data_IF_090598149535
#
_entry.id   IF_090598149535
#
_cell.length_a   1.000
_cell.length_b   1.000
_cell.length_c   1.000
_cell.angle_alpha   90.00
_cell.angle_beta   90.00
_cell.angle_gamma   90.00
#
_symmetry.space_group_name_H-M   'P 1'
#
loop_
_entity.id
_entity.type
_entity.pdbx_description
1 polymer ?
#
# COMPACT_ATOMS: atom_id res chain seq x y z
N UNK A 1 26.16 -3.47 -7.83
CA UNK A 1 26.44 -4.96 -7.62
C UNK A 1 25.81 -5.58 -9.04
N UNK A 2 26.21 -6.28 -9.71
CA UNK A 2 25.82 -6.50 -10.96
C UNK A 2 25.45 -8.11 -10.75
N UNK A 3 23.84 -7.56 -11.03
CA UNK A 3 22.37 -8.89 -11.35
C UNK A 3 23.54 -10.09 -11.89
N UNK A 4 24.17 -10.42 -12.62
CA UNK A 4 25.17 -10.90 -13.71
C UNK A 4 25.76 -11.97 -12.56
N UNK A 5 26.64 -10.92 -12.01
CA UNK A 5 27.55 -11.68 -10.61
C UNK A 5 26.42 -12.33 -9.70
N UNK A 6 25.85 -11.91 -9.27
CA UNK A 6 24.75 -12.59 -8.11
C UNK A 6 23.99 -13.95 -8.85
N UNK A 7 23.54 -13.53 -10.21
CA UNK A 7 22.97 -15.07 -10.94
C UNK A 7 24.05 -15.82 -11.01
N UNK A 8 25.18 -15.56 -11.45
CA UNK A 8 26.53 -16.48 -11.91
C UNK A 8 26.96 -17.42 -10.83
N UNK A 9 26.87 -16.68 -9.71
CA UNK A 9 27.12 -17.26 -8.35
C UNK A 9 25.71 -17.77 -7.14
N UNK A 10 25.06 -18.38 -8.07
CA UNK A 10 23.92 -18.64 -7.08
C UNK A 10 23.75 -17.58 -6.10
N UNK A 11 23.96 -16.20 -5.57
CA UNK A 11 23.67 -15.80 -4.72
C UNK A 11 22.38 -15.52 -4.88
N UNK A 12 21.56 -15.17 -3.37
CA UNK A 12 20.22 -15.39 -3.87
C UNK A 12 19.72 -13.60 -3.26
N UNK A 13 19.51 -12.88 -4.05
CA UNK A 13 19.55 -11.14 -3.65
C UNK A 13 17.78 -11.20 -2.82
N UNK A 14 17.45 -11.15 -2.55
CA UNK A 14 15.93 -11.31 -1.78
C UNK A 14 16.24 -11.09 -0.38
N UNK A 15 15.97 -9.93 -0.25
CA UNK A 15 16.31 -9.78 1.39
C UNK A 15 14.74 -9.92 2.02
N UNK A 16 13.56 -10.83 1.87
CA UNK A 16 12.88 -11.10 2.62
C UNK A 16 12.62 -11.56 3.96
N UNK A 17 14.11 -12.35 4.38
CA UNK A 17 14.21 -12.37 5.98
C UNK A 17 15.37 -12.61 5.67
N UNK A 18 16.28 -11.42 6.40
CA UNK A 18 18.00 -11.71 6.77
C UNK A 18 18.67 -12.70 7.48
N UNK A 19 17.83 -13.54 8.33
CA UNK A 19 17.84 -15.16 8.66
C UNK A 19 17.81 -15.91 7.34
N UNK A 20 16.68 -15.75 6.40
CA UNK A 20 16.69 -16.28 4.86
C UNK A 20 18.28 -16.23 4.31
N UNK A 21 18.87 -14.73 3.78
CA UNK A 21 19.78 -14.78 3.53
C UNK A 21 20.86 -15.20 4.00
N UNK A 22 21.38 -14.87 5.27
CA UNK A 22 22.05 -15.51 6.12
C UNK A 22 22.56 -17.53 5.86
N UNK A 23 20.89 -18.13 5.57
CA UNK A 23 21.27 -19.49 5.61
C UNK A 23 21.33 -19.35 3.90
N UNK A 24 20.82 -18.69 3.21
CA UNK A 24 21.15 -19.72 1.86
C UNK A 24 22.92 -19.05 1.35
N UNK A 25 23.12 -17.67 1.29
CA UNK A 25 24.31 -16.99 1.26
C UNK A 25 25.15 -17.03 2.35
N UNK A 26 25.20 -17.77 3.36
CA UNK A 26 26.26 -17.62 4.45
C UNK A 26 26.21 -15.87 5.17
N UNK A 27 27.26 -16.20 6.02
CA UNK A 27 26.98 -14.54 7.01
C UNK A 27 27.96 -13.75 6.25
N UNK A 28 29.33 -14.23 5.72
CA UNK A 28 30.08 -13.31 4.96
C UNK A 28 29.31 -12.49 4.02
N UNK A 29 29.34 -12.74 3.32
CA UNK A 29 28.36 -13.23 1.57
C UNK A 29 27.26 -11.89 1.66
N UNK A 30 26.10 -12.14 2.96
CA UNK A 30 25.39 -11.10 3.02
C UNK A 30 25.65 -10.02 4.04
N UNK A 31 26.45 -9.74 4.86
CA UNK A 31 27.20 -8.74 4.83
C UNK A 31 27.48 -8.36 4.50
N UNK A 32 28.62 -8.85 3.44
CA UNK A 32 28.82 -7.74 2.67
C UNK A 32 27.87 -7.12 1.25
N UNK A 33 26.92 -7.84 1.10
CA UNK A 33 25.56 -7.63 0.32
C UNK A 33 24.85 -6.19 0.95
N UNK A 34 24.43 -6.53 2.30
CA UNK A 34 24.16 -5.50 3.50
C UNK A 34 25.01 -4.24 3.36
N UNK A 35 25.58 -4.23 3.43
CA UNK A 35 26.93 -2.78 2.74
C UNK A 35 26.28 -1.82 2.31
N UNK A 36 25.86 -2.14 1.42
CA UNK A 36 25.37 -1.20 0.17
C UNK A 36 24.13 -0.27 0.48
N UNK A 37 23.15 -0.51 1.48
CA UNK A 37 22.01 -0.19 2.33
C UNK A 37 22.57 0.54 3.86
N UNK A 38 24.20 0.85 4.45
CA UNK A 38 24.38 1.45 5.47
C UNK A 38 24.54 2.67 5.48
N UNK A 39 24.57 3.50 3.88
CA UNK A 39 24.71 4.43 3.74
C UNK A 39 23.60 5.17 3.17
N UNK A 40 22.52 6.18 3.23
CA UNK A 40 21.93 6.90 2.59
C UNK A 40 22.94 8.29 2.25
N UNK A 41 23.05 8.24 0.73
CA UNK A 41 23.35 9.58 0.19
C UNK A 41 22.77 10.75 0.72
N UNK A 42 23.69 11.58 1.04
CA UNK A 42 23.16 12.85 1.43
C UNK A 42 22.87 13.89 0.36
N UNK A 43 22.10 14.52 0.21
CA UNK A 43 21.84 15.78 -1.01
C UNK A 43 22.86 16.82 -0.88
N UNK A 44 23.46 17.53 -1.75
CA UNK A 44 24.03 18.83 -1.74
C UNK A 44 23.51 19.59 -0.92
N UNK A 45 24.45 20.08 -0.11
CA UNK A 45 23.98 20.96 1.19
C UNK A 45 23.09 20.75 1.90
N UNK A 46 22.95 19.36 2.06
CA UNK A 46 21.82 19.07 3.34
C UNK A 46 22.57 19.42 4.76
N UNK A 47 21.52 19.99 5.38
CA UNK A 47 21.73 20.11 6.93
C UNK A 47 20.74 19.64 7.98
N UNK A 48 20.96 19.12 9.11
CA UNK A 48 19.59 19.12 9.85
C UNK A 48 19.20 20.37 10.26
N UNK A 49 19.97 21.07 10.13
CA UNK A 49 19.49 23.09 10.97
C UNK A 49 18.24 23.37 9.55
N UNK A 50 19.08 22.88 8.26
CA UNK A 50 18.25 23.37 7.39
C UNK A 50 16.61 22.64 7.27
N UNK A 51 16.85 21.35 7.05
CA UNK A 51 15.74 20.66 6.92
C UNK A 51 14.52 21.37 8.37
N UNK A 52 15.18 21.32 9.38
CA UNK A 52 14.21 22.00 10.39
C UNK A 52 14.05 23.58 10.00
N UNK A 53 14.61 24.18 9.58
CA UNK A 53 14.33 25.69 8.67
C UNK A 53 13.55 25.58 7.79
N UNK A 54 13.43 24.68 6.96
CA UNK A 54 12.27 24.18 5.97
C UNK A 54 10.87 24.03 6.18
N UNK A 55 10.90 22.47 7.40
CA UNK A 55 9.54 22.37 7.74
C UNK A 55 8.92 23.53 8.93
N UNK A 56 9.79 23.74 9.84
CA UNK A 56 9.22 25.41 10.48
C UNK A 56 8.37 26.48 9.51
N UNK A 57 8.97 26.10 8.39
CA UNK A 57 7.94 27.59 7.92
C UNK A 57 6.76 26.71 7.16
N UNK A 58 6.52 25.74 7.09
CA UNK A 58 5.16 25.28 7.51
C UNK A 58 4.78 24.21 8.77
N UNK A 59 2.99 25.84 8.99
CA UNK A 59 2.68 25.64 10.26
C UNK A 59 1.69 24.10 9.84
N UNK A 60 1.56 23.40 10.79
CA UNK A 60 0.49 22.74 10.97
C UNK A 60 -0.78 23.47 11.22
N UNK A 61 -1.90 22.56 10.73
CA UNK A 61 -3.45 23.67 10.87
C UNK A 61 -3.64 23.03 12.59
N UNK A 62 -4.02 24.25 13.26
CA UNK A 62 -4.22 23.84 14.15
C UNK A 62 -6.27 23.52 13.59
N UNK A 63 -7.07 22.72 14.79
CA UNK A 63 -7.89 22.58 14.74
C UNK A 63 -8.85 22.33 16.38
N UNK A 64 -9.71 23.02 16.41
CA UNK A 64 -10.30 23.05 18.02
C UNK A 64 -11.61 21.55 18.22
N UNK A 65 -11.94 20.86 16.89
CA UNK A 65 -12.82 20.12 16.62
C UNK A 65 -12.12 18.44 17.48
N UNK A 66 -12.94 18.33 18.76
CA UNK A 66 -13.14 16.83 19.40
C UNK A 66 -13.32 15.86 18.73
N UNK A 67 -14.49 16.01 17.36
CA UNK A 67 -15.13 15.27 16.88
C UNK A 67 -14.05 14.76 15.78
N UNK A 68 -13.38 14.22 16.05
CA UNK A 68 -12.32 13.41 14.58
C UNK A 68 -13.31 11.87 14.02
N UNK A 69 -13.35 11.89 12.80
CA UNK A 69 -13.69 10.74 12.74
C UNK A 69 -13.20 9.73 12.67
N UNK A 70 -13.56 8.01 12.67
CA UNK A 70 -12.83 6.68 12.73
C UNK A 70 -11.86 6.79 11.39
N UNK A 71 -10.65 6.44 11.26
CA UNK A 71 -10.04 6.33 10.17
C UNK A 71 -9.54 4.84 9.38
N UNK A 72 -9.88 4.12 8.60
CA UNK A 72 -9.66 2.96 8.32
C UNK A 72 -8.69 2.93 7.12
N UNK A 73 -8.45 1.93 6.91
CA UNK A 73 -7.11 1.71 5.86
C UNK A 73 -6.74 0.40 5.87
N UNK A 74 -7.43 0.36 4.66
CA UNK A 74 -6.90 -1.15 3.46
C UNK A 74 -5.98 -0.95 2.87
N UNK A 75 -4.87 -1.56 3.15
CA UNK A 75 -3.57 -2.04 2.12
C UNK A 75 -3.66 -3.15 1.07
N UNK A 76 -4.62 -3.24 0.17
CA UNK A 76 -4.77 -4.89 -0.59
C UNK A 76 -3.27 -5.07 -0.98
N UNK A 77 -3.04 -6.35 -0.84
CA UNK A 77 -2.27 -6.91 -1.06
C UNK A 77 -2.46 -7.58 -3.04
N UNK A 78 -1.55 -6.78 -3.82
CA UNK A 78 -1.50 -6.79 -5.39
C UNK A 78 -2.89 -6.50 -6.06
N UNK A 79 -3.87 -5.34 -5.46
CA UNK A 79 -5.12 -5.21 -5.93
C UNK A 79 -4.68 -4.09 -7.22
N UNK A 80 -5.28 -4.42 -8.37
CA UNK A 80 -4.51 -3.16 -9.33
C UNK A 80 -5.83 -3.30 -10.57
N UNK A 81 -5.95 -2.50 -11.03
CA UNK A 81 -6.55 -2.81 -12.35
C UNK A 81 -5.86 -2.38 -13.63
N UNK A 82 -5.49 -3.92 -14.11
CA UNK A 82 -4.91 -4.14 -15.37
C UNK A 82 -5.39 -3.36 -16.62
N UNK A 83 -6.17 -2.69 -16.60
CA UNK A 83 -6.42 -2.05 -17.42
C UNK A 83 -5.80 -0.95 -18.02
N UNK A 84 -5.21 -0.63 -16.84
CA UNK A 84 -4.22 0.67 -17.22
C UNK A 84 -2.64 0.28 -18.03
N UNK A 85 -2.58 -1.25 -18.40
CA UNK A 85 -1.58 -1.85 -19.24
C UNK A 85 -2.14 -1.94 -20.43
N UNK A 86 -3.23 -1.58 -20.82
CA UNK A 86 -4.06 -1.53 -21.94
C UNK A 86 -5.44 -2.65 -22.07
N UNK A 87 -6.09 -2.55 -23.15
CA UNK A 87 -7.28 -2.47 -23.49
C UNK A 87 -6.75 -4.48 -23.72
N UNK A 88 -8.44 -5.42 -22.70
CA UNK A 88 -8.41 -6.69 -22.75
C UNK A 88 -9.66 -6.84 -22.23
N UNK A 89 -10.27 -7.84 -22.90
CA UNK A 89 -11.29 -8.74 -22.93
C UNK A 89 -11.28 -9.61 -21.58
N UNK A 90 -12.54 -9.57 -20.75
CA UNK A 90 -12.59 -10.19 -19.86
C UNK A 90 -14.11 -11.00 -19.69
N UNK A 91 -14.84 -11.81 -19.32
CA UNK A 91 -16.17 -12.73 -19.89
C UNK A 91 -17.03 -12.19 -18.80
N UNK A 92 -16.05 -10.96 -17.96
CA UNK A 92 -16.90 -10.00 -16.82
C UNK A 92 -16.07 -9.03 -16.41
N UNK A 93 -16.18 -7.86 -15.84
CA UNK A 93 -16.22 -7.17 -14.96
C UNK A 93 -15.02 -7.57 -13.54
N UNK A 94 -14.29 -7.48 -13.48
CA UNK A 94 -13.14 -8.21 -12.20
C UNK A 94 -13.19 -7.06 -10.99
N UNK A 95 -13.64 -5.95 -11.31
CA UNK A 95 -13.98 -5.30 -10.24
C UNK A 95 -15.02 -3.89 -10.26
N UNK A 96 -16.54 -4.47 -10.68
CA UNK A 96 -17.24 -3.74 -10.77
C UNK A 96 -17.79 -2.67 -10.07
N UNK A 97 -17.36 -3.09 -8.45
CA UNK A 97 -17.71 -2.17 -7.27
C UNK A 97 -16.98 -0.73 -7.69
N UNK A 98 -15.46 -1.23 -7.96
CA UNK A 98 -14.62 0.43 -7.59
C UNK A 98 -14.55 1.12 -8.76
N UNK A 99 -14.93 0.00 -10.22
CA UNK A 99 -15.50 0.97 -10.90
C UNK A 99 -16.43 1.94 -11.20
N UNK A 100 -17.58 1.28 -10.00
CA UNK A 100 -18.77 1.94 -10.01
C UNK A 100 -18.59 3.44 -9.45
N UNK A 101 -17.10 3.43 -8.02
CA UNK A 101 -16.55 4.51 -7.21
C UNK A 101 -15.59 5.58 -8.47
N UNK A 102 -15.28 4.87 -9.44
CA UNK A 102 -14.18 6.06 -10.30
C UNK A 102 -15.20 6.92 -11.40
N UNK A 103 -16.75 6.50 -11.59
CA UNK A 103 -17.61 7.09 -12.24
C UNK A 103 -17.81 8.85 -11.37
N UNK A 104 -17.60 8.37 -10.54
CA UNK A 104 -18.08 9.72 -9.18
C UNK A 104 -19.27 9.29 -8.30
N UNK A 105 -19.01 9.37 -7.38
CA UNK A 105 -20.16 9.02 -5.80
C UNK A 105 -19.89 10.03 -4.73
N UNK A 106 -21.02 10.29 -3.97
CA UNK A 106 -21.02 10.93 -3.11
C UNK A 106 -19.67 10.69 -1.96
N UNK A 107 -19.30 11.74 -1.28
CA UNK A 107 -17.76 11.60 -0.20
C UNK A 107 -16.96 10.52 -0.80
N UNK A 108 -16.75 10.51 -1.79
CA UNK A 108 -15.65 9.49 -2.63
C UNK A 108 -14.84 10.40 -3.42
N UNK A 109 -13.67 10.26 -3.26
CA UNK A 109 -12.13 10.49 -4.07
C UNK A 109 -11.65 9.32 -4.65
N UNK A 110 -11.17 8.89 -5.96
CA UNK A 110 -10.61 8.50 -6.41
C UNK A 110 -9.41 8.44 -7.58
N UNK A 111 -8.83 7.92 -7.85
CA UNK A 111 -7.39 8.01 -8.41
C UNK A 111 -6.50 6.83 -8.67
N UNK A 112 -5.31 7.12 -9.13
CA UNK A 112 -4.31 6.16 -9.29
C UNK A 112 -3.03 6.45 -8.22
N UNK A 113 -2.56 5.41 -7.40
CA UNK A 113 -1.67 5.50 -6.70
C UNK A 113 -0.12 5.35 -8.20
N UNK A 114 1.07 6.04 -8.15
CA UNK A 114 1.92 5.81 -8.25
C UNK A 114 2.93 4.96 -7.02
N UNK A 115 3.20 3.59 -6.81
CA UNK A 115 4.22 2.96 -6.02
C UNK A 115 5.58 2.77 -6.40
N UNK A 116 6.10 2.47 -5.46
CA UNK A 116 7.73 2.46 -5.64
C UNK A 116 8.34 0.91 -6.15
N UNK A 117 7.22 0.57 -6.19
CA UNK A 117 7.38 -1.56 -5.97
C UNK A 117 6.55 -1.95 -6.98
N UNK A 118 6.71 -3.12 -7.41
CA UNK A 118 5.82 -4.03 -8.58
C UNK A 118 6.31 -5.35 -8.15
N UNK A 119 5.23 -6.26 -8.22
CA UNK A 119 5.58 -7.86 -8.12
C UNK A 119 5.58 -8.21 -6.36
N UNK A 120 5.65 -7.52 -5.83
CA UNK A 120 6.43 -7.38 -4.21
C UNK A 120 7.09 -6.45 -3.93
N UNK A 121 7.00 -6.65 -2.41
CA UNK A 121 7.92 -5.61 -1.47
C UNK A 121 6.48 -4.88 -0.82
N UNK A 122 5.35 -5.30 -0.16
CA UNK A 122 5.11 -4.76 0.17
C UNK A 122 5.17 -3.75 1.52
N UNK A 123 6.12 -4.35 2.36
CA UNK A 123 6.53 -3.51 3.08
C UNK A 123 7.22 -2.03 3.23
N UNK A 124 8.00 -2.08 1.58
CA UNK A 124 8.06 -0.42 0.98
C UNK A 124 6.86 0.39 0.44
N UNK A 125 5.47 -0.10 0.52
CA UNK A 125 4.39 0.65 0.27
C UNK A 125 3.65 1.15 1.50
N UNK A 126 3.70 0.05 2.59
CA UNK A 126 3.85 0.27 4.25
C UNK A 126 4.06 1.61 4.84
N UNK A 127 5.84 1.59 4.23
CA UNK A 127 6.67 2.55 4.53
C UNK A 127 6.09 3.90 3.66
N UNK A 128 5.72 3.84 2.58
CA UNK A 128 6.41 5.36 2.11
C UNK A 128 4.54 5.65 2.74
N UNK A 129 3.10 4.86 2.94
CA UNK A 129 2.12 5.78 3.60
C UNK A 129 2.51 5.96 5.02
N UNK A 130 2.85 5.14 5.81
CA UNK A 130 2.63 5.24 7.07
C UNK A 130 3.74 6.65 7.26
N UNK A 131 4.50 6.86 7.08
CA UNK A 131 5.98 7.72 7.22
C UNK A 131 5.76 8.84 6.34
N UNK A 132 5.08 8.91 4.88
CA UNK A 132 5.08 9.88 3.80
C UNK A 132 6.57 10.02 3.46
N UNK A 133 7.26 9.70 3.45
CA UNK A 133 9.15 9.41 3.13
C UNK A 133 9.16 8.70 1.77
N UNK A 134 9.73 8.49 0.79
CA UNK A 134 9.70 7.73 0.12
C UNK A 134 10.91 7.33 -0.36
N UNK A 135 10.85 6.11 -1.58
CA UNK A 135 11.94 5.13 -1.58
C UNK A 135 12.27 5.75 -2.93
N UNK A 136 12.16 7.07 -3.37
CA UNK A 136 13.08 7.24 -4.39
C UNK A 136 14.35 7.91 -4.24
N UNK A 137 14.44 8.35 -2.76
CA UNK A 137 16.17 8.55 -2.11
C UNK A 137 16.63 7.48 -1.18
N UNK A 138 16.16 6.21 -1.67
CA UNK A 138 17.14 4.89 -0.95
C UNK A 138 17.47 4.08 -1.60
N UNK A 139 18.86 3.76 -1.41
CA UNK A 139 19.29 2.38 -2.37
C UNK A 139 18.23 1.91 -3.25
N UNK A 140 18.88 1.50 -4.06
CA UNK A 140 17.79 0.20 -4.77
C UNK A 140 18.05 -1.00 -4.58
N UNK A 141 16.60 -1.36 -3.59
CA UNK A 141 16.67 -2.83 -3.31
C UNK A 141 16.25 -2.33 -1.80
N UNK A 142 16.48 -1.52 -1.33
CA UNK A 142 15.84 -0.65 0.25
C UNK A 142 14.89 -2.04 0.17
N UNK A 143 14.54 -2.09 1.78
CA UNK A 143 13.82 -2.84 2.53
C UNK A 143 13.49 -1.64 4.25
N UNK A 144 13.13 -0.74 4.29
CA UNK A 144 13.41 0.11 5.12
C UNK A 144 12.75 -0.49 6.85
N UNK A 145 11.78 -1.51 6.62
CA UNK A 145 11.38 -2.40 7.88
C UNK A 145 12.53 -2.85 8.39
N UNK A 146 13.58 -4.20 7.37
CA UNK A 146 14.91 -4.22 7.85
C UNK A 146 16.06 -3.31 8.06
N UNK A 147 16.21 -2.25 7.74
CA UNK A 147 17.32 -2.14 7.42
C UNK A 147 17.40 -0.34 7.75
N UNK A 148 16.36 0.52 8.05
CA UNK A 148 16.26 1.37 8.57
C UNK A 148 15.59 1.96 9.92
N UNK A 149 14.70 1.09 10.05
CA UNK A 149 13.50 1.11 11.35
C UNK A 149 14.56 0.53 12.03
N UNK A 150 14.72 1.46 13.07
CA UNK A 150 15.58 0.28 14.75
C UNK A 150 15.31 0.97 15.73
N UNK A 151 14.88 2.10 15.54
CA UNK A 151 13.76 2.89 17.36
C UNK A 151 12.81 3.62 16.80
N UNK A 152 12.19 4.37 17.49
CA UNK A 152 10.39 4.86 17.23
C UNK A 152 10.88 5.66 16.06
N UNK A 153 9.93 5.84 15.43
CA UNK A 153 10.34 6.73 13.78
C UNK A 153 8.52 7.67 13.66
N UNK A 154 8.49 8.84 13.56
CA UNK A 154 7.49 9.51 12.76
C UNK A 154 6.40 9.06 12.14
N UNK A 155 5.33 8.86 12.08
CA UNK A 155 4.63 8.10 11.24
C UNK A 155 2.83 8.83 11.59
N UNK A 156 2.33 8.41 10.64
CA UNK A 156 1.21 8.79 10.71
C UNK A 156 0.02 8.40 11.64
N UNK A 157 0.88 6.67 12.42
CA UNK A 157 -0.01 5.92 13.64
C UNK A 157 0.20 6.85 15.05
N UNK A 158 2.07 6.98 14.86
CA UNK A 158 1.96 8.17 16.27
C UNK A 158 1.50 9.91 16.03
N UNK A 159 1.35 10.15 15.01
CA UNK A 159 0.70 11.16 14.61
C UNK A 159 -0.74 11.45 15.57
N UNK A 160 -1.36 10.66 15.03
CA UNK A 160 -2.52 10.41 15.02
C UNK A 160 -3.14 10.01 16.64
N UNK A 161 -2.58 8.66 17.22
CA UNK A 161 -2.11 8.47 18.66
C UNK A 161 -1.80 9.91 19.39
N UNK A 162 -1.06 10.89 19.10
CA UNK A 162 -1.03 11.97 19.68
C UNK A 162 -1.81 13.38 19.55
N UNK A 163 -3.02 12.93 18.89
CA UNK A 163 -4.10 13.52 18.95
C UNK A 163 -5.47 12.97 19.43
N UNK A 164 -5.46 11.93 20.08
CA UNK A 164 -6.47 10.89 21.09
C UNK A 164 -7.16 9.85 20.23
N UNK A 165 -6.31 9.30 18.83
CA UNK A 165 -6.83 8.11 18.62
C UNK A 165 -6.19 6.91 19.09
N UNK A 166 -7.17 5.91 19.26
CA UNK A 166 -6.55 4.31 19.28
C UNK A 166 -6.31 4.02 18.32
N UNK A 167 -4.81 3.02 18.20
CA UNK A 167 -4.27 2.39 16.84
C UNK A 167 -3.94 1.45 16.87
N UNK A 168 -4.54 0.80 15.63
CA UNK A 168 -4.64 -1.01 15.31
C UNK A 168 -3.51 -1.18 13.98
N UNK A 169 -3.33 -2.06 13.61
CA UNK A 169 -2.40 -2.47 12.91
C UNK A 169 -2.52 -3.90 12.81
N UNK A 170 -3.25 -4.71 11.90
CA UNK A 170 -3.64 -5.95 11.16
C UNK A 170 -3.19 -6.40 10.29
N UNK A 171 -2.65 -7.61 10.29
CA UNK A 171 -2.33 -8.25 9.31
C UNK A 171 -2.53 -9.95 9.48
N UNK A 172 -3.55 -10.58 8.31
CA UNK A 172 -3.69 -11.78 8.31
C UNK A 172 -2.55 -13.25 8.26
N UNK A 173 -1.53 -12.81 8.32
CA UNK A 173 -0.52 -13.60 8.35
C UNK A 173 0.60 -13.73 9.41
N UNK A 174 1.65 -13.79 9.44
CA UNK A 174 3.08 -13.90 10.24
C UNK A 174 3.64 -12.29 10.70
N UNK A 175 3.34 -12.27 11.90
CA UNK A 175 4.24 -10.93 12.26
C UNK A 175 5.67 -11.06 12.18
N UNK A 176 6.00 -11.81 11.65
CA UNK A 176 7.68 -12.09 11.55
C UNK A 176 7.84 -11.46 10.02
N UNK A 177 6.68 -11.53 9.20
CA UNK A 177 6.94 -11.26 7.74
C UNK A 177 7.12 -9.70 7.41
N UNK A 178 8.21 -9.56 6.68
CA UNK A 178 8.90 -7.90 7.04
C UNK A 178 9.05 -7.32 8.49
N UNK A 179 9.48 -8.11 9.38
CA UNK A 179 9.75 -7.88 10.93
C UNK A 179 8.46 -6.81 11.07
N UNK A 180 7.31 -6.78 11.07
CA UNK A 180 6.36 -6.18 11.21
C UNK A 180 5.69 -6.13 12.80
N UNK A 181 5.93 -7.11 13.31
CA UNK A 181 5.83 -7.40 15.00
C UNK A 181 6.68 -6.09 15.47
N UNK A 182 7.80 -5.99 15.10
CA UNK A 182 8.86 -4.87 15.63
C UNK A 182 8.60 -3.86 15.30
N UNK A 183 8.29 -3.29 14.08
CA UNK A 183 8.20 -2.40 13.30
C UNK A 183 7.31 -1.51 13.92
N UNK A 184 6.47 -2.17 13.30
CA UNK A 184 4.84 -1.39 14.41
C UNK A 184 4.72 -0.79 15.25
N UNK A 185 5.14 -1.23 16.28
CA UNK A 185 5.01 -0.56 17.91
C UNK A 185 5.88 0.54 17.27
N UNK A 186 7.59 0.51 16.59
CA UNK A 186 8.34 2.01 16.62
C UNK A 186 7.57 3.01 15.83
N UNK A 187 6.95 2.67 14.93
CA UNK A 187 5.66 3.48 14.28
C UNK A 187 4.21 4.10 14.47
N UNK A 188 4.27 3.39 16.40
CA UNK A 188 2.81 4.49 16.85
C UNK A 188 1.76 3.42 17.62
N UNK A 189 1.78 1.81 16.67
CA UNK A 189 0.99 1.26 16.76
C UNK A 189 0.63 0.46 18.16
N UNK A 190 -0.50 0.48 18.80
CA UNK A 190 -0.41 0.64 20.58
C UNK A 190 -0.96 -1.23 20.75
N UNK A 191 -2.34 -1.52 19.15
CA UNK A 191 -2.89 -2.72 18.89
C UNK A 191 -2.15 -3.59 17.79
N UNK A 192 -2.19 -4.86 17.81
CA UNK A 192 -1.29 -5.75 16.43
C UNK A 192 -2.59 -6.98 16.55
N UNK A 193 -2.86 -7.07 15.48
CA UNK A 193 -3.19 -8.56 14.97
C UNK A 193 -2.48 -9.26 13.97
N UNK A 194 -2.73 -10.74 14.32
CA UNK A 194 -1.61 -11.44 13.45
C UNK A 194 -2.39 -12.03 13.17
N UNK A 195 -2.11 -13.60 12.15
CA UNK A 195 -3.09 -14.44 11.64
C UNK A 195 -3.55 -14.74 12.66
N UNK A 196 -2.38 -15.57 13.59
CA UNK A 196 -3.44 -16.02 14.89
C UNK A 196 -4.81 -15.75 15.55
N UNK A 197 -4.60 -14.18 15.73
CA UNK A 197 -5.34 -13.45 16.41
C UNK A 197 -6.94 -12.94 15.65
N UNK A 198 -7.06 -13.69 14.31
CA UNK A 198 -8.09 -13.73 13.51
C UNK A 198 -9.18 -15.07 13.97
N UNK A 199 -10.03 -14.71 14.46
CA UNK A 199 -11.31 -15.42 15.11
C UNK A 199 -11.82 -15.65 13.62
N UNK A 200 -12.40 -17.27 13.80
CA UNK A 200 -13.29 -17.36 12.26
C UNK A 200 -12.89 -17.31 10.96
N UNK A 201 -11.47 -17.97 10.63
CA UNK A 201 -10.78 -17.67 9.25
C UNK A 201 -11.39 -18.43 8.43
N UNK A 202 -11.90 -17.64 7.27
CA UNK A 202 -11.63 -18.46 5.98
C UNK A 202 -10.58 -18.31 5.23
N UNK A 203 -10.60 -19.26 4.36
CA UNK A 203 -9.61 -19.20 3.29
C UNK A 203 -9.91 -19.04 2.19
N UNK A 204 -9.41 -18.11 1.23
CA UNK A 204 -9.16 -18.87 -0.27
C UNK A 204 -7.57 -18.76 -0.61
N UNK A 205 -7.81 -19.88 -1.47
CA UNK A 205 -6.39 -20.68 -1.43
C UNK A 205 -5.93 -21.46 -0.51
N UNK A 206 -4.77 -20.65 -0.07
CA UNK A 206 -3.91 -21.13 1.36
C UNK A 206 -4.20 -19.79 1.75
N UNK A 207 -4.58 -18.82 1.73
CA UNK A 207 -4.27 -17.15 2.61
C UNK A 207 -5.79 -16.99 2.96
N UNK A 208 -5.61 -16.42 4.33
CA UNK A 208 -7.18 -15.78 5.13
C UNK A 208 -7.57 -14.96 3.88
N UNK A 209 -8.98 -14.75 3.47
CA UNK A 209 -9.92 -14.27 2.81
C UNK A 209 -9.78 -12.92 3.57
N UNK A 210 -9.81 -11.73 2.58
CA UNK A 210 -10.54 -10.30 2.44
C UNK A 210 -11.72 -10.22 3.27
N UNK A 211 -12.70 -11.14 3.10
CA UNK A 211 -13.78 -10.99 3.67
C UNK A 211 -13.27 -11.35 5.63
N UNK A 212 -12.60 -12.46 5.47
CA UNK A 212 -12.19 -12.90 7.30
C UNK A 212 -11.24 -11.46 7.28
N UNK A 213 -10.20 -10.88 6.75
CA UNK A 213 -9.77 -9.41 7.35
C UNK A 213 -10.51 -8.06 7.42
N UNK A 214 -11.42 -8.28 6.66
CA UNK A 214 -12.80 -6.76 6.81
C UNK A 214 -13.74 -7.00 8.13
N UNK A 215 -13.52 -8.51 8.52
CA UNK A 215 -14.27 -8.46 9.53
C UNK A 215 -13.74 -8.33 10.84
N UNK A 216 -12.33 -8.65 10.43
CA UNK A 216 -11.06 -8.10 11.83
C UNK A 216 -11.42 -6.63 12.29
N UNK A 217 -11.44 -5.71 11.33
CA UNK A 217 -11.63 -4.13 11.50
C UNK A 217 -13.19 -3.96 11.31
N UNK A 218 -14.37 -4.65 11.10
CA UNK A 218 -15.44 -4.23 11.73
C UNK A 218 -15.11 -4.24 13.54
N UNK A 219 -14.63 -5.86 13.72
CA UNK A 219 -14.44 -6.63 15.23
C UNK A 219 -13.77 -5.24 15.84
N UNK A 220 -12.69 -4.65 15.20
CA UNK A 220 -11.78 -3.82 15.88
C UNK A 220 -12.74 -2.68 16.09
N UNK A 221 -13.46 -2.19 15.05
CA UNK A 221 -14.27 -0.74 15.32
C UNK A 221 -15.14 -0.79 16.58
N UNK A 222 -15.76 -2.38 16.46
CA UNK A 222 -17.20 -2.17 17.26
C UNK A 222 -16.97 -2.53 18.96
N UNK A 223 -15.31 -3.25 19.32
CA UNK A 223 -14.55 -3.09 20.41
C UNK A 223 -13.97 -2.04 20.86
N UNK A 224 -13.70 -1.06 20.18
CA UNK A 224 -12.93 0.35 20.55
C UNK A 224 -13.11 0.93 21.91
N UNK A 225 -12.51 1.49 22.20
CA UNK A 225 -13.08 2.51 23.92
C UNK A 225 -13.87 3.50 23.12
N UNK A 226 -15.63 4.05 24.12
CA UNK A 226 -16.49 4.02 23.71
C UNK A 226 -15.58 6.10 23.44
N UNK A 227 -16.16 6.18 22.34
CA UNK A 227 -15.76 8.03 22.07
C UNK A 227 -14.69 8.23 21.87
N UNK A 228 -13.87 6.97 21.43
CA UNK A 228 -12.46 7.38 20.79
C UNK A 228 -12.58 7.28 19.52
N UNK A 229 -11.56 7.95 18.93
CA UNK A 229 -11.37 7.43 17.41
C UNK A 229 -10.64 6.27 17.38
N UNK A 230 -10.89 5.72 16.36
CA UNK A 230 -10.49 4.61 16.00
C UNK A 230 -9.05 4.93 14.71
N UNK A 231 -7.75 4.54 14.30
CA UNK A 231 -6.71 4.22 13.34
C UNK A 231 -6.68 2.58 13.18
N UNK A 232 -7.23 2.10 12.30
CA UNK A 232 -6.82 0.98 11.65
C UNK A 232 -6.72 1.02 10.47
N UNK A 233 -4.90 0.35 10.75
CA UNK A 233 -4.52 -0.14 9.48
C UNK A 233 -4.22 -1.35 9.26
N UNK A 234 -4.92 -2.16 8.12
CA UNK A 234 -5.03 -3.60 7.47
C UNK A 234 -4.33 -3.61 6.50
N UNK A 235 -3.64 -4.77 6.65
CA UNK A 235 -2.37 -4.89 5.35
C UNK A 235 -3.32 -6.29 4.90
N UNK A 236 -3.72 -7.17 3.38
CA UNK A 236 -4.57 -8.17 3.68
C UNK A 236 -3.59 -8.93 3.11
N UNK A 237 -3.68 -10.19 2.65
CA UNK A 237 -2.93 -11.60 1.97
C UNK A 237 -3.48 -12.12 0.86
N UNK A 238 -4.88 -12.00 0.75
CA UNK A 238 -5.46 -13.30 0.23
C UNK A 238 -5.12 -13.06 -1.27
N UNK A 239 -4.22 -12.28 -2.22
CA UNK A 239 -4.36 -11.89 -3.44
C UNK A 239 -2.68 -12.67 -3.81
N UNK A 240 -2.24 -12.63 -2.81
CA UNK A 240 -0.65 -12.83 -2.77
C UNK A 240 -0.35 -14.18 -3.86
N UNK A 241 0.57 -13.42 -4.07
CA UNK A 241 1.15 -14.53 -5.37
C UNK A 241 1.23 -15.98 -5.44
N UNK A 242 1.79 -16.50 -6.22
CA UNK A 242 1.28 -17.81 -6.98
C UNK A 242 0.27 -18.48 -7.66
N UNK A 243 -0.09 -17.72 -8.82
CA UNK A 243 -1.24 -17.87 -9.53
C UNK A 243 -1.52 -18.67 -9.99
N UNK A 244 -0.41 -19.77 -10.43
CA UNK A 244 -0.57 -20.88 -11.71
C UNK A 244 -0.68 -22.23 -10.93
N UNK A 245 -1.02 -22.18 -9.26
CA UNK A 245 -1.21 -23.39 -8.85
C UNK A 245 -2.85 -23.94 -8.48
N UNK A 246 -3.12 -24.81 -8.69
CA UNK A 246 -4.57 -25.27 -8.56
C UNK A 246 -4.65 -25.78 -7.42
N UNK A 247 -6.07 -24.87 -6.64
CA UNK A 247 -6.77 -25.29 -5.12
C UNK A 247 -8.51 -25.53 -4.91
N UNK A 248 -8.20 -26.54 -4.32
CA UNK A 248 -9.29 -27.12 -4.22
C UNK A 248 -10.45 -26.40 -3.29
N UNK A 249 -11.72 -25.98 -4.06
CA UNK A 249 -12.71 -25.32 -3.84
C UNK A 249 -12.09 -24.15 -3.93
N UNK A 250 -11.44 -23.20 -5.21
CA UNK A 250 -11.29 -21.87 -5.64
C UNK A 250 -11.64 -22.18 -6.89
N UNK A 251 -12.32 -21.67 -7.76
CA UNK A 251 -12.92 -21.80 -9.05
C UNK A 251 -12.54 -20.49 -9.90
N UNK A 252 -11.85 -20.48 -10.79
CA UNK A 252 -11.58 -18.98 -11.95
C UNK A 252 -12.77 -18.01 -12.13
N UNK A 253 -13.53 -17.42 -11.61
CA UNK A 253 -14.62 -16.79 -12.22
C UNK A 253 -14.69 -16.43 -13.26
N UNK A 254 -13.47 -15.08 -13.45
CA UNK A 254 -13.10 -14.47 -14.49
C UNK A 254 -12.33 -15.02 -15.21
N UNK A 255 -12.46 -14.91 -16.84
CA UNK A 255 -11.55 -15.58 -17.30
C UNK A 255 -11.16 -14.00 -18.29
N UNK A 256 -9.82 -13.98 -18.94
CA UNK A 256 -9.63 -13.27 -20.61
C UNK A 256 -9.23 -14.39 -21.48
N UNK A 257 -10.34 -15.02 -22.06
CA UNK A 257 -10.11 -15.94 -22.81
C UNK A 257 -9.04 -15.89 -24.23
N UNK A 258 -8.94 -14.88 -24.32
CA UNK A 258 -8.03 -14.34 -25.80
C UNK A 258 -6.60 -14.48 -25.64
N UNK A 259 -6.62 -14.51 -24.28
CA UNK A 259 -5.13 -13.93 -23.62
C UNK A 259 -4.09 -15.48 -23.13
N UNK A 260 -5.13 -16.63 -22.86
CA UNK A 260 -4.74 -17.79 -22.86
C UNK A 260 -3.89 -17.86 -21.16
N UNK A 261 -3.98 -17.12 -20.63
CA UNK A 261 -3.21 -16.29 -19.26
C UNK A 261 -4.14 -17.40 -18.25
N UNK A 262 -3.75 -18.23 -17.54
CA UNK A 262 -4.37 -18.99 -16.40
C UNK A 262 -4.00 -18.13 -15.23
N UNK A 263 -2.52 -17.75 -15.30
CA UNK A 263 -2.54 -16.81 -13.86
C UNK A 263 -3.16 -15.48 -13.73
N UNK A 264 -3.39 -15.09 -15.22
CA UNK A 264 -4.25 -13.85 -15.21
C UNK A 264 -5.66 -14.15 -14.51
N UNK A 265 -5.99 -15.34 -15.52
CA UNK A 265 -7.92 -15.55 -14.74
C UNK A 265 -8.10 -15.95 -13.20
N UNK A 266 -6.99 -16.36 -12.73
CA UNK A 266 -6.90 -16.65 -11.30
C UNK A 266 -6.56 -15.30 -10.21
N UNK A 267 -5.95 -14.29 -11.07
CA UNK A 267 -5.93 -12.93 -10.58
C UNK A 267 -7.19 -12.48 -10.75
N UNK A 268 -7.67 -12.62 -11.55
CA UNK A 268 -8.91 -11.50 -11.96
C UNK A 268 -10.26 -12.23 -10.85
N UNK A 269 -10.03 -13.39 -10.63
CA UNK A 269 -11.10 -13.72 -10.35
C UNK A 269 -10.22 -13.36 -8.27
N UNK A 270 -9.56 -13.57 -8.26
CA UNK A 270 -9.17 -12.85 -6.64
C UNK A 270 -9.63 -11.43 -6.84
N UNK A 271 -8.98 -10.28 -7.33
CA UNK A 271 -9.79 -8.91 -7.31
C UNK A 271 -11.40 -9.15 -7.29
N UNK A 272 -11.87 -9.85 -7.98
CA UNK A 272 -13.35 -9.65 -8.04
C UNK A 272 -14.11 -10.18 -6.55
N UNK A 273 -13.62 -11.05 -5.96
CA UNK A 273 -13.94 -11.23 -4.47
C UNK A 273 -13.27 -10.07 -3.42
N UNK A 274 -12.50 -9.54 -3.52
CA UNK A 274 -12.08 -8.21 -2.86
C UNK A 274 -12.81 -7.30 -3.07
N UNK A 275 -13.05 -7.18 -4.05
CA UNK A 275 -13.84 -6.03 -4.89
C UNK A 275 -15.66 -5.95 -4.57
N UNK A 276 -16.07 -7.35 -4.20
CA UNK A 276 -17.22 -8.01 -3.37
C UNK A 276 -17.03 -7.49 -2.28
N UNK A 277 -15.97 -7.75 -1.06
CA UNK A 277 -15.59 -7.68 0.16
C UNK A 277 -15.47 -6.44 0.32
N UNK A 278 -14.60 -5.51 -0.46
CA UNK A 278 -14.97 -3.64 -0.39
C UNK A 278 -16.19 -3.39 -0.16
N UNK A 279 -17.07 -3.51 -1.46
CA UNK A 279 -18.34 -3.31 -1.14
C UNK A 279 -19.29 -3.44 -0.14
N UNK A 280 -19.01 -5.00 0.71
CA UNK A 280 -19.84 -4.93 1.64
C UNK A 280 -19.23 -4.50 3.04
N UNK A 281 -17.90 -4.10 3.37
CA UNK A 281 -16.93 -3.09 4.04
C UNK A 281 -17.45 -1.74 4.33
N UNK A 282 -17.87 -1.18 2.87
CA UNK A 282 -18.48 0.10 2.58
C UNK A 282 -19.97 0.58 3.32
N UNK A 283 -20.37 -0.65 2.96
CA UNK A 283 -22.30 -1.08 3.22
C UNK A 283 -22.09 -0.86 4.71
N UNK A 284 -21.25 -2.22 5.28
CA UNK A 284 -21.39 -2.08 6.81
C UNK A 284 -21.23 -0.52 7.12
N UNK A 285 -20.00 0.23 6.87
CA UNK A 285 -19.76 1.58 7.69
C UNK A 285 -20.72 3.09 6.89
N UNK A 286 -21.41 2.67 6.64
CA UNK A 286 -22.47 3.57 5.53
C UNK A 286 -24.04 3.30 6.43
N UNK A 287 -23.66 2.30 7.44
CA UNK A 287 -24.63 2.15 8.58
C UNK A 287 -24.62 2.30 9.71
N UNK A 288 -23.51 3.05 9.92
CA UNK A 288 -23.14 3.57 11.40
C UNK A 288 -23.12 4.85 11.80
N UNK A 289 -23.40 5.26 12.66
CA UNK A 289 -23.57 6.80 13.00
C UNK A 289 -22.66 7.53 13.53
N UNK A 290 -21.48 6.77 13.70
CA UNK A 290 -19.88 7.65 14.12
C UNK A 290 -19.12 7.78 12.62
N UNK A 291 -18.76 8.74 12.33
CA UNK A 291 -17.67 9.79 11.18
C UNK A 291 -16.66 8.74 10.73
N UNK A 292 -16.92 7.82 9.88
CA UNK A 292 -15.81 7.21 9.59
C UNK A 292 -15.71 7.27 7.75
N UNK A 293 -14.17 7.14 7.85
CA UNK A 293 -13.49 7.58 6.24
C UNK A 293 -12.87 5.98 6.08
N UNK A 294 -12.88 5.91 5.27
CA UNK A 294 -12.54 4.39 4.68
C UNK A 294 -11.48 4.30 3.45
N UNK A 295 -10.25 3.84 3.42
CA UNK A 295 -9.21 4.71 2.30
C UNK A 295 -8.32 2.79 2.08
N UNK A 296 -9.18 2.58 0.82
CA UNK A 296 -8.49 1.34 0.45
C UNK A 296 -7.59 1.82 -1.07
N UNK A 297 -6.68 0.55 -1.30
CA UNK A 297 -5.54 0.98 -2.25
C UNK A 297 -5.04 -0.58 -1.92
N UNK A 298 -4.33 -0.57 -3.32
CA UNK A 298 -3.12 -1.53 -3.54
C UNK A 298 -1.74 -0.99 -3.22
N UNK A 299 -1.24 -2.47 -2.71
CA UNK A 299 0.17 -2.04 -2.37
C UNK A 299 1.07 -1.90 -3.87
N UNK A 300 1.15 -2.74 -4.72
CA UNK A 300 1.95 -2.92 -5.62
C UNK A 300 0.63 -3.73 -7.01
N UNK A 301 1.17 -3.66 -8.24
CA UNK A 301 0.44 -4.66 -9.24
C UNK A 301 1.05 -6.09 -9.10
N UNK A 302 0.56 -7.09 -9.22
CA UNK A 302 1.18 -8.36 -9.92
C UNK A 302 1.84 -8.70 -9.98
N UNK A 303 2.78 -10.01 -10.28
CA UNK A 303 4.11 -10.00 -10.79
C UNK A 303 3.72 -10.26 -12.43
N UNK A 304 4.92 -10.45 -13.51
CA UNK A 304 4.72 -10.37 -14.61
C UNK A 304 4.25 -11.63 -15.35
N UNK A 305 4.28 -12.88 -14.63
CA UNK A 305 3.53 -13.96 -14.86
C UNK A 305 2.15 -13.87 -15.14
N UNK A 306 1.56 -12.09 -14.48
CA UNK A 306 0.13 -12.26 -14.56
C UNK A 306 0.03 -11.24 -15.73
N UNK A 307 0.78 -10.27 -15.78
CA UNK A 307 0.75 -8.84 -16.43
C UNK A 307 1.66 -9.14 -17.71
N UNK A 308 2.36 -10.06 -18.04
CA UNK A 308 3.00 -9.69 -19.44
C UNK A 308 1.82 -10.27 -20.22
N UNK A 309 0.57 -10.64 -20.83
CA UNK A 309 -0.36 -11.10 -21.90
C UNK A 309 -0.92 -10.22 -21.86
N UNK A 310 -1.30 -9.05 -20.66
CA UNK A 310 -2.07 -7.81 -20.92
C UNK A 310 -1.07 -7.09 -21.93
N UNK A 311 0.49 -6.84 -21.66
CA UNK A 311 1.26 -5.79 -21.98
C UNK A 311 1.18 -6.65 -23.42
N UNK A 312 1.67 -7.85 -23.77
CA UNK A 312 1.72 -8.44 -25.15
C UNK A 312 0.43 -8.18 -25.88
N UNK A 313 -0.39 -8.36 -25.84
CA UNK A 313 -1.90 -7.49 -26.33
C UNK A 313 -2.07 -6.31 -26.85
N UNK A 314 -1.56 -5.44 -25.92
CA UNK A 314 -1.37 -3.98 -26.04
C UNK A 314 0.14 -3.56 -27.19
N UNK A 315 1.18 -4.86 -27.29
CA UNK A 315 2.19 -4.41 -28.11
C UNK A 315 3.28 -4.36 -27.39
N UNK A 316 3.26 -4.27 -26.30
CA UNK A 316 4.47 -3.97 -25.49
C UNK A 316 5.16 -5.41 -25.03
N UNK A 317 6.58 -4.94 -25.41
CA UNK A 317 7.46 -6.29 -24.61
C UNK A 317 7.54 -6.24 -23.06
N UNK A 318 7.04 -6.78 -22.31
CA UNK A 318 7.64 -6.75 -20.78
C UNK A 318 9.15 -6.90 -20.43
N UNK A 319 9.99 -7.68 -21.18
CA UNK A 319 11.46 -7.59 -20.95
C UNK A 319 11.91 -6.11 -21.40
N UNK A 320 11.29 -5.37 -22.53
CA UNK A 320 12.05 -4.39 -23.02
C UNK A 320 11.03 -3.19 -23.12
N UNK A 321 10.19 -2.68 -21.93
CA UNK A 321 9.86 -1.61 -21.85
C UNK A 321 10.53 -0.36 -21.89
N UNK A 322 9.69 0.52 -22.63
CA UNK A 322 10.06 1.87 -22.47
C UNK A 322 9.90 2.68 -20.76
N UNK A 323 10.52 3.79 -20.70
CA UNK A 323 10.00 4.49 -19.23
C UNK A 323 8.72 4.33 -19.26
N UNK A 324 7.86 4.71 -19.76
CA UNK A 324 7.09 5.20 -20.09
C UNK A 324 5.92 3.94 -19.73
N UNK A 325 5.91 3.30 -20.49
CA UNK A 325 5.16 1.39 -20.27
C UNK A 325 5.64 1.02 -18.76
N UNK A 326 6.68 1.15 -18.61
CA UNK A 326 7.48 0.96 -17.42
C UNK A 326 6.54 1.38 -16.11
N UNK A 327 6.25 3.07 -15.69
CA UNK A 327 5.53 3.36 -14.95
C UNK A 327 4.42 2.67 -14.95
N UNK A 328 3.13 2.43 -16.24
CA UNK A 328 2.26 1.68 -15.69
C UNK A 328 1.94 1.30 -14.90
N UNK A 329 3.40 0.07 -14.71
CA UNK A 329 4.06 -1.14 -13.60
C UNK A 329 3.62 -0.67 -12.57
N UNK A 330 3.49 0.72 -12.31
CA UNK A 330 3.90 0.98 -10.74
C UNK A 330 2.44 1.76 -10.40
N UNK A 331 1.25 1.10 -11.15
CA UNK A 331 0.22 2.43 -10.84
C UNK A 331 -1.02 1.12 -10.29
N UNK A 332 -1.57 1.89 -9.36
CA UNK A 332 -2.47 1.42 -8.40
C UNK A 332 -3.73 1.79 -8.32
N UNK A 333 -5.07 1.74 -8.28
CA UNK A 333 -5.74 2.15 -7.94
C UNK A 333 -5.70 2.61 -6.26
N UNK A 334 -6.81 3.52 -5.73
CA UNK A 334 -7.58 3.64 -4.56
C UNK A 334 -8.53 4.48 -4.73
N UNK A 335 -9.39 4.53 -3.48
CA UNK A 335 -10.77 5.23 -3.18
C UNK A 335 -10.14 5.29 -1.77
N UNK A 336 -10.86 6.74 -1.77
CA UNK A 336 -11.14 7.45 -0.34
C UNK A 336 -12.56 7.82 -0.04
N UNK A 337 -13.34 7.35 1.12
CA UNK A 337 -14.75 6.92 0.87
C UNK A 337 -15.05 7.26 2.01
N UNK A 338 -16.25 8.01 2.71
CA UNK A 338 -16.47 8.72 3.80
C UNK A 338 -18.11 8.25 3.88
N UNK A 339 -18.54 8.21 5.06
CA UNK A 339 -20.24 8.14 5.43
C UNK A 339 -20.64 9.18 5.95
N UNK A 340 -19.74 10.88 5.68
CA UNK A 340 -20.30 11.61 6.00
C UNK A 340 -19.79 13.17 5.05
N UNK A 341 -19.72 14.28 4.61
CA UNK A 341 -19.48 15.36 3.68
C UNK A 341 -18.22 15.13 3.39
N UNK A 342 -17.22 14.52 2.68
CA UNK A 342 -15.46 15.52 2.54
C UNK A 342 -15.77 15.80 0.79
N UNK A 343 -14.83 16.88 0.21
CA UNK A 343 -14.85 16.72 -1.27
C UNK A 343 -14.58 16.03 -1.92
N UNK A 344 -15.10 16.05 -2.99
CA UNK A 344 -15.31 15.12 -4.10
C UNK A 344 -14.36 14.90 -5.14
N UNK A 345 -14.02 13.79 -5.41
CA UNK A 345 -12.66 14.00 -6.84
C UNK A 345 -12.92 13.08 -7.96
N UNK A 346 -12.75 12.68 -8.68
CA UNK A 346 -12.23 11.63 -9.77
C UNK A 346 -10.91 12.00 -10.20
N UNK A 347 -10.26 10.61 -10.86
CA UNK A 347 -8.90 10.87 -11.35
C UNK A 347 -7.78 11.66 -10.65
N UNK A 348 -7.92 11.77 -9.26
CA UNK A 348 -6.48 11.97 -8.39
C UNK A 348 -5.28 11.54 -8.60
N UNK A 349 -5.08 11.13 -9.42
CA UNK A 349 -3.15 10.88 -9.37
C UNK A 349 -2.22 10.69 -8.07
N UNK A 350 -1.39 10.26 -7.88
CA UNK A 350 -1.06 10.88 -6.69
C UNK A 350 0.46 9.73 -6.72
N UNK A 351 1.29 9.88 -5.29
CA UNK A 351 1.77 8.59 -5.21
C UNK A 351 1.99 8.33 -3.65
N UNK A 352 2.34 7.58 -3.31
CA UNK A 352 2.02 6.60 -1.82
C UNK A 352 2.59 7.59 -0.74
N UNK A 353 3.55 8.23 -1.11
CA UNK A 353 4.18 8.92 0.14
C UNK A 353 2.98 9.84 0.64
N UNK A 354 2.54 10.75 -0.64
CA UNK A 354 1.55 11.69 -0.17
C UNK A 354 0.10 11.17 0.42
N UNK A 355 -0.43 10.11 0.15
CA UNK A 355 -1.55 9.56 0.20
C UNK A 355 -1.99 9.76 2.16
N UNK A 356 -1.42 9.74 2.70
CA UNK A 356 -1.61 9.74 4.50
C UNK A 356 -2.00 11.27 4.48
N UNK A 357 -1.09 12.32 4.10
CA UNK A 357 -1.35 13.62 4.26
C UNK A 357 -2.45 13.99 3.45
N UNK A 358 -3.42 13.49 2.52
CA UNK A 358 -4.37 13.91 1.51
C UNK A 358 -5.45 13.10 2.34
N UNK A 359 -5.60 12.31 2.62
CA UNK A 359 -6.45 11.08 3.80
C UNK A 359 -6.76 12.33 5.00
N UNK A 360 -6.16 13.15 5.97
CA UNK A 360 -5.96 14.09 7.03
C UNK A 360 -6.96 15.20 6.34
N UNK A 361 -6.54 15.70 5.24
CA UNK A 361 -7.15 16.56 4.89
C UNK A 361 -8.45 15.98 4.51
N UNK A 362 -8.61 15.41 3.96
CA UNK A 362 -10.44 15.10 3.55
C UNK A 362 -10.61 14.46 4.47
N UNK A 363 -10.39 13.46 5.49
CA UNK A 363 -11.02 12.99 6.88
C UNK A 363 -11.42 14.66 8.10
N UNK A 364 -11.24 15.94 7.52
CA UNK A 364 -10.80 17.03 7.95
C UNK A 364 -9.96 16.97 9.44
N UNK A 365 -9.13 16.07 9.57
CA UNK A 365 -8.46 16.15 10.50
C UNK A 365 -7.19 17.05 10.24
N UNK A 366 -6.65 17.72 11.81
CA UNK A 366 -5.83 18.69 11.76
C UNK A 366 -4.49 17.94 10.85
N UNK A 367 -3.20 18.94 10.24
CA UNK A 367 -1.96 18.20 10.18
C UNK A 367 -0.62 18.74 10.91
N UNK A 368 0.24 18.02 11.09
CA UNK A 368 1.20 18.70 11.82
C UNK A 368 2.20 19.53 10.29
N UNK A 369 3.03 19.81 10.79
CA UNK A 369 4.48 20.67 10.19
C UNK A 369 4.53 19.68 9.01
N UNK A 370 5.06 18.74 9.29
CA UNK A 370 5.39 17.52 7.85
C UNK A 370 4.18 17.40 6.88
N UNK A 371 2.99 17.21 7.55
CA UNK A 371 2.29 16.53 6.75
C UNK A 371 1.46 17.76 5.93
N UNK A 372 1.92 19.36 6.82
CA UNK A 372 1.23 20.39 5.99
C UNK A 372 2.36 20.53 4.87
N UNK A 373 3.74 20.57 4.66
CA UNK A 373 4.89 20.49 3.58
C UNK A 373 4.87 19.37 2.45
N UNK A 374 4.12 17.90 3.12
CA UNK A 374 3.61 17.16 1.98
C UNK A 374 2.85 17.88 1.46
N UNK A 375 1.57 18.22 1.55
CA UNK A 375 0.90 18.53 1.13
C UNK A 375 0.80 19.71 -0.30
N UNK A 376 1.72 21.07 0.27
CA UNK A 376 2.40 21.87 -0.57
C UNK A 376 3.64 21.33 -1.56
N UNK A 377 4.63 20.38 -1.20
CA UNK A 377 5.14 20.02 -2.23
C UNK A 377 4.69 19.06 -3.22
N UNK A 378 3.25 18.19 -2.93
CA UNK A 378 2.30 17.50 -4.02
C UNK A 378 2.01 18.69 -4.70
N UNK A 379 1.88 20.27 -4.82
CA UNK A 379 1.19 21.12 -5.79
C UNK A 379 2.60 21.29 -6.05
N UNK A 380 3.71 20.97 -6.69
CA UNK A 380 4.73 21.40 -7.07
C UNK A 380 5.20 19.96 -7.93
N UNK A 381 5.59 18.82 -7.00
CA UNK A 381 5.98 17.55 -7.34
C UNK A 381 4.67 16.43 -7.00
N UNK A 382 3.92 16.36 -8.26
CA UNK A 382 2.32 15.61 -7.82
C UNK A 382 2.58 14.29 -7.81
N UNK A 383 3.60 13.69 -8.04
CA UNK A 383 4.40 12.48 -7.64
C UNK A 383 5.64 12.03 -7.46
N UNK A 384 6.00 11.83 -6.34
CA UNK A 384 8.01 11.23 -6.33
C UNK A 384 7.27 9.52 -5.85
N UNK A 385 7.87 8.92 -6.80
CA UNK A 385 8.14 7.39 -6.53
C UNK A 385 10.11 6.86 -6.90
N UNK A 386 9.86 5.36 -6.38
CA UNK A 386 11.19 5.33 -6.97
C UNK A 386 11.22 5.28 -8.75
N UNK A 387 10.07 5.24 -9.28
CA UNK A 387 9.88 5.27 -10.55
C UNK A 387 9.46 6.47 -11.68
N UNK A 388 8.90 7.04 -10.79
CA UNK A 388 8.71 8.05 -11.33
C UNK A 388 8.65 9.75 -10.38
N UNK A 389 8.95 10.87 -11.08
CA UNK A 389 8.84 11.87 -10.54
C UNK A 389 7.67 12.96 -11.44
N UNK A 390 6.89 13.64 -11.21
CA UNK A 390 6.57 14.62 -11.97
C UNK A 390 6.36 15.68 -11.35
N UNK A 391 7.17 17.28 -11.93
CA UNK A 391 6.68 18.53 -11.93
C UNK A 391 5.11 18.67 -12.43
N UNK A 392 4.42 19.68 -11.87
CA UNK A 392 3.68 20.05 -12.31
C UNK A 392 3.50 21.50 -13.21
N UNK A 393 4.88 21.72 -13.18
CA UNK A 393 4.99 23.09 -13.68
C UNK A 393 6.34 23.06 -14.64
N UNK A 394 6.28 22.88 -15.91
CA UNK A 394 7.66 23.16 -16.91
C UNK A 394 7.10 24.09 -17.80
#
# INVERSE_FOLDING_TARGET
QDEDFQTDNYLYPFLFTPAYMKKVNGMAVTFAMDLKFVAVDKPEGYSRQKAKELLDSYAGTDDSSSDYPNIIVVMDEAFSDLSVLGDFDTNTDYMPFVHSLEKGNENTITGYLNTSVCGGNTADTEFEFLTGNTMAFLPVGSIPYQQYIKSTTPSLASYLKSIGYATYAQHPYYGSGWNRDTVYPLLGFDNLSFMQDYSNQRFVRKYISDETSFDRIIETYENKPDGQPAFIFNVTMQNHGGYTDTYYGFDNTVTADKLNNSALDQYLSLIKLTDEDLKNLIEYFSNVDEKTIVVFFGDHQPNDTVASSVLAANGMDYNNLSNEELKLRYQVPYVIWANYDIDEATGKDTSVNYLAANVLKAAGVPTNDYQSFLLKLQEEYSIISAVRTCLLYT
#
